data_IF_211716501870
#
_entry.id   IF_211716501870
#
_cell.length_a   1.000
_cell.length_b   1.000
_cell.length_c   1.000
_cell.angle_alpha   90.00
_cell.angle_beta   90.00
_cell.angle_gamma   90.00
#
_symmetry.space_group_name_H-M   'P 1'
#
loop_
_entity.id
_entity.type
_entity.pdbx_description
1 polymer ?
#
# COMPACT_ATOMS: atom_id res chain seq x y z
N UNK A 1 -9.36 -0.02 22.99
CA UNK A 1 -8.71 1.76 22.37
C UNK A 1 -10.30 1.72 21.64
N UNK A 2 -10.36 3.16 21.85
CA UNK A 2 -11.33 3.33 21.04
C UNK A 2 -11.51 3.19 19.24
N UNK A 3 -12.37 2.42 18.68
CA UNK A 3 -12.23 2.19 16.97
C UNK A 3 -11.96 3.49 16.21
N UNK A 4 -11.88 4.66 16.46
CA UNK A 4 -11.62 5.74 15.75
C UNK A 4 -10.26 6.18 16.07
N UNK A 5 -9.27 5.76 17.31
CA UNK A 5 -8.00 5.91 17.41
C UNK A 5 -7.44 5.15 16.36
N UNK A 6 -8.04 4.16 16.60
CA UNK A 6 -6.99 2.43 15.84
C UNK A 6 -6.81 3.45 14.31
N UNK A 7 -8.22 3.69 13.74
CA UNK A 7 -8.47 4.23 12.32
C UNK A 7 -7.51 5.08 11.90
N UNK A 8 -7.46 6.35 12.66
CA UNK A 8 -6.62 6.95 12.44
C UNK A 8 -4.98 7.11 12.90
N UNK A 9 -4.49 6.30 13.76
CA UNK A 9 -2.99 5.43 13.64
C UNK A 9 -2.76 5.10 12.20
N UNK A 10 -3.51 4.02 11.81
CA UNK A 10 -3.43 3.52 10.84
C UNK A 10 -3.57 4.29 9.20
N UNK A 11 -4.69 5.33 9.20
CA UNK A 11 -4.60 6.41 8.39
C UNK A 11 -3.04 7.32 8.44
N UNK A 12 -2.38 7.41 9.44
CA UNK A 12 -1.68 8.42 9.63
C UNK A 12 -0.14 7.73 8.64
N UNK A 13 -0.17 6.28 9.07
CA UNK A 13 1.13 5.81 8.45
C UNK A 13 0.81 5.39 7.71
N UNK A 14 -0.31 4.72 6.74
CA UNK A 14 -0.49 4.77 5.40
C UNK A 14 -0.29 5.96 4.57
N UNK A 15 -0.44 7.31 5.00
CA UNK A 15 -0.07 8.18 4.60
C UNK A 15 1.46 8.95 4.67
N UNK A 16 2.32 8.74 5.89
CA UNK A 16 3.62 8.54 5.65
C UNK A 16 4.03 7.59 4.83
N UNK A 17 3.72 6.32 4.44
CA UNK A 17 4.09 5.26 3.77
C UNK A 17 4.09 5.94 1.87
N UNK A 18 2.51 6.62 2.00
CA UNK A 18 2.51 7.04 0.37
C UNK A 18 3.00 8.16 0.52
N UNK A 19 3.51 9.35 1.18
CA UNK A 19 4.39 10.33 0.60
C UNK A 19 5.64 9.48 0.59
N UNK A 20 6.33 8.71 1.59
CA UNK A 20 7.51 8.29 0.90
C UNK A 20 7.45 7.40 -0.56
N UNK A 21 6.38 6.85 -0.92
CA UNK A 21 6.35 6.52 -2.11
C UNK A 21 6.14 7.06 -3.04
N UNK A 22 5.57 8.07 -2.90
CA UNK A 22 5.75 9.64 -4.36
C UNK A 22 7.13 10.19 -4.65
N UNK A 23 7.93 10.21 -3.69
CA UNK A 23 9.45 10.39 -3.98
C UNK A 23 10.10 9.60 -4.54
N UNK A 24 10.07 7.91 -4.44
CA UNK A 24 10.94 6.72 -5.24
C UNK A 24 9.81 7.27 -6.49
N UNK A 25 8.77 7.26 -6.67
CA UNK A 25 8.03 6.69 -8.10
C UNK A 25 8.34 8.22 -8.65
N UNK A 26 8.30 9.50 -8.32
CA UNK A 26 8.69 10.55 -9.04
C UNK A 26 10.05 10.58 -9.73
N UNK A 27 10.77 9.76 -9.18
CA UNK A 27 12.15 9.70 -10.01
C UNK A 27 11.75 8.40 -10.82
N UNK A 28 10.59 7.62 -11.08
CA UNK A 28 10.61 6.87 -12.35
C UNK A 28 9.63 7.33 -13.12
N UNK A 29 8.80 8.77 -13.15
CA UNK A 29 7.69 8.77 -13.85
C UNK A 29 8.24 10.40 -14.58
N UNK A 30 9.54 10.86 -14.10
CA UNK A 30 9.80 12.38 -14.05
C UNK A 30 11.34 12.75 -14.81
N UNK A 31 12.21 11.26 -14.39
CA UNK A 31 13.81 11.82 -14.58
C UNK A 31 14.10 11.62 -16.38
N UNK A 32 13.25 10.92 -17.30
CA UNK A 32 13.08 10.95 -18.54
C UNK A 32 12.97 12.45 -18.75
N UNK A 33 11.75 13.07 -18.38
CA UNK A 33 11.52 14.84 -18.67
C UNK A 33 12.10 15.30 -18.58
N UNK A 34 13.14 15.53 -16.79
CA UNK A 34 13.87 16.48 -16.74
C UNK A 34 15.37 16.37 -17.48
N UNK A 35 15.92 15.21 -17.12
CA UNK A 35 17.01 14.44 -17.78
C UNK A 35 17.34 15.17 -19.38
N UNK A 36 16.44 15.11 -19.87
CA UNK A 36 16.09 15.61 -21.64
C UNK A 36 16.12 17.07 -21.38
N UNK A 37 15.72 17.67 -20.38
CA UNK A 37 15.47 18.87 -20.23
C UNK A 37 14.22 19.57 -21.35
N UNK A 38 13.60 18.43 -21.30
CA UNK A 38 11.95 18.64 -21.82
C UNK A 38 11.30 19.35 -21.20
N UNK A 39 10.92 19.53 -19.54
CA UNK A 39 10.75 20.47 -18.97
C UNK A 39 11.34 20.43 -17.75
N UNK A 40 11.04 21.73 -17.28
CA UNK A 40 11.87 21.95 -15.81
C UNK A 40 11.41 21.01 -14.63
N UNK A 41 11.92 20.81 -13.76
CA UNK A 41 11.66 20.30 -12.77
C UNK A 41 10.21 20.27 -11.72
N UNK A 42 10.43 21.93 -11.15
CA UNK A 42 9.07 22.28 -11.34
C UNK A 42 7.69 21.72 -11.88
N UNK A 43 8.14 21.93 -12.91
CA UNK A 43 6.95 22.01 -14.12
C UNK A 43 6.55 20.51 -14.51
N UNK A 44 7.47 19.73 -14.00
CA UNK A 44 7.76 18.17 -14.22
C UNK A 44 6.87 17.70 -12.58
N UNK A 45 7.31 18.20 -11.91
CA UNK A 45 6.43 17.88 -10.81
C UNK A 45 5.26 18.42 -10.04
N UNK A 46 5.26 19.57 -10.88
CA UNK A 46 3.37 19.99 -10.81
C UNK A 46 2.94 18.93 -11.29
N UNK A 47 3.08 18.32 -13.02
CA UNK A 47 2.37 17.61 -14.01
C UNK A 47 2.13 16.20 -13.08
N UNK A 48 3.46 15.54 -12.66
CA UNK A 48 3.79 14.40 -11.83
C UNK A 48 2.55 14.34 -10.63
N UNK A 49 1.99 14.94 -9.91
CA UNK A 49 1.29 15.45 -8.65
C UNK A 49 -0.66 15.15 -9.37
N UNK A 50 -0.43 15.93 -10.50
CA UNK A 50 -1.83 16.47 -10.78
C UNK A 50 -2.39 15.07 -11.88
N UNK A 51 -1.59 14.33 -12.19
CA UNK A 51 -1.77 13.51 -12.56
C UNK A 51 -2.13 11.73 -12.10
N UNK A 52 -0.83 11.47 -11.04
CA UNK A 52 -1.48 10.15 -9.81
C UNK A 52 -2.21 11.07 -9.10
N UNK A 53 -2.77 12.35 -8.98
CA UNK A 53 -3.79 12.17 -8.40
C UNK A 53 -5.37 11.81 -8.40
N UNK A 54 -5.19 12.49 -10.12
CA UNK A 54 -6.42 12.39 -11.20
C UNK A 54 -6.42 11.26 -11.30
N UNK A 55 -5.44 10.33 -11.56
CA UNK A 55 -5.55 8.75 -11.78
C UNK A 55 -6.17 7.74 -10.79
N UNK A 56 -5.78 8.27 -9.63
CA UNK A 56 -5.99 7.82 -8.60
C UNK A 56 -7.54 7.89 -8.04
N UNK A 57 -7.64 9.11 -8.59
CA UNK A 57 -9.51 9.15 -8.03
C UNK A 57 -10.11 9.21 -9.22
N UNK A 58 -10.08 9.14 -10.37
CA UNK A 58 -10.78 8.37 -11.55
C UNK A 58 -11.11 7.19 -11.54
N UNK A 59 -9.86 5.95 -11.61
CA UNK A 59 -10.35 4.70 -10.89
C UNK A 59 -11.31 4.53 -9.56
N UNK A 60 -11.16 4.69 -8.48
CA UNK A 60 -11.73 4.70 -7.64
C UNK A 60 -13.43 5.15 -7.56
N UNK A 61 -13.62 6.15 -8.64
CA UNK A 61 -14.90 6.56 -8.87
C UNK A 61 -15.54 6.13 -9.61
N UNK A 62 -14.78 5.44 -10.96
CA UNK A 62 -14.66 4.83 -11.98
C UNK A 62 -16.05 3.53 -11.45
N UNK A 63 -14.90 3.13 -10.65
CA UNK A 63 -14.85 1.25 -10.16
C UNK A 63 -16.39 1.75 -9.20
N UNK A 64 -16.60 2.61 -8.59
CA UNK A 64 -17.71 2.89 -8.02
C UNK A 64 -18.87 3.34 -8.70
N UNK A 65 -18.75 3.72 -9.99
CA UNK A 65 -19.85 4.03 -11.13
C UNK A 65 -20.57 3.16 -11.54
N UNK A 66 -19.59 2.46 -11.91
CA UNK A 66 -19.58 1.55 -13.06
C UNK A 66 -19.82 -0.32 -13.05
N UNK A 67 -19.29 -0.49 -11.84
CA UNK A 67 -18.62 -1.19 -11.04
C UNK A 67 -17.44 -2.20 -11.28
N UNK A 68 -16.98 -3.37 -11.35
CA UNK A 68 -15.89 -4.11 -11.80
C UNK A 68 -15.88 -4.33 -12.80
N UNK A 69 -15.39 -3.34 -13.90
CA UNK A 69 -14.98 -3.60 -14.82
C UNK A 69 -13.78 -3.98 -15.26
N UNK A 70 -12.95 -4.86 -16.12
CA UNK A 70 -11.39 -5.10 -16.26
C UNK A 70 -10.96 -4.41 -16.51
N UNK A 71 -10.95 -3.03 -16.67
CA UNK A 71 -9.96 -1.51 -16.78
C UNK A 71 -9.64 -0.70 -15.73
N UNK A 72 -10.77 -0.82 -15.00
CA UNK A 72 -10.70 0.00 -13.68
C UNK A 72 -11.14 -1.04 -12.47
N UNK A 73 -10.08 -1.78 -12.11
CA UNK A 73 -9.78 -2.47 -10.83
C UNK A 73 -8.92 -2.03 -9.72
N UNK A 74 -9.21 -1.34 -8.97
CA UNK A 74 -8.67 -0.59 -7.74
C UNK A 74 -7.21 -1.93 -7.06
N UNK A 75 -6.28 -1.62 -7.74
CA UNK A 75 -4.93 -2.09 -6.98
C UNK A 75 -5.21 -2.70 -5.75
N UNK A 76 -5.77 -1.74 -4.88
CA UNK A 76 -6.08 -1.78 -3.54
C UNK A 76 -7.19 -3.13 -2.97
N UNK A 77 -7.76 -3.69 -3.52
CA UNK A 77 -8.86 -4.37 -3.16
C UNK A 77 -7.74 -6.22 -3.81
N UNK A 78 -6.91 -6.18 -4.47
CA UNK A 78 -6.10 -6.79 -4.60
C UNK A 78 -4.73 -7.47 -3.64
N UNK A 79 -4.40 -5.65 -3.13
CA UNK A 79 -3.71 -5.48 -1.88
C UNK A 79 -4.37 -6.09 -0.68
N UNK A 80 -5.70 -5.87 -0.33
CA UNK A 80 -6.40 -6.01 0.59
C UNK A 80 -6.56 -7.61 0.33
N UNK A 81 -6.56 -8.28 -0.43
CA UNK A 81 -6.93 -10.04 0.06
C UNK A 81 -5.93 -10.53 -0.37
N UNK A 82 -4.28 -10.61 -0.60
CA UNK A 82 -3.16 -10.84 -0.09
C UNK A 82 -2.93 -11.74 1.09
N UNK A 83 -3.32 -11.40 1.93
CA UNK A 83 -3.25 -11.86 3.33
C UNK A 83 -4.97 -12.44 3.74
N UNK A 84 -5.31 -13.56 3.96
CA UNK A 84 -6.32 -13.57 4.46
C UNK A 84 -6.73 -13.66 5.97
N UNK A 85 -7.00 -12.57 6.55
CA UNK A 85 -7.49 -12.20 7.96
C UNK A 85 -8.83 -12.88 8.40
N UNK A 86 -9.52 -13.27 9.65
CA UNK A 86 -10.45 -13.16 10.10
C UNK A 86 -11.40 -12.31 10.26
N UNK A 87 -12.42 -12.21 10.06
CA UNK A 87 -12.92 -11.25 10.19
C UNK A 87 -13.43 -10.39 11.86
N UNK A 88 -13.62 -8.95 11.69
CA UNK A 88 -13.22 -8.46 13.28
C UNK A 88 -14.63 -9.10 14.16
N UNK A 89 -14.44 -9.52 15.34
CA UNK A 89 -15.67 -10.10 15.73
C UNK A 89 -15.56 -11.88 15.68
N UNK A 90 -15.10 -12.47 14.84
CA UNK A 90 -14.68 -13.90 14.42
C UNK A 90 -13.65 -14.68 15.95
N UNK A 91 -14.00 -15.61 16.03
CA UNK A 91 -13.39 -16.56 17.16
C UNK A 91 -11.77 -16.98 16.49
N UNK A 92 -10.64 -16.99 16.79
CA UNK A 92 -9.65 -17.60 16.07
C UNK A 92 -9.40 -18.70 16.86
N UNK A 93 -8.42 -19.68 15.93
CA UNK A 93 -8.35 -20.98 16.82
C UNK A 93 -7.87 -21.28 18.07
N UNK A 94 -7.34 -20.04 18.95
CA UNK A 94 -6.77 -19.92 20.48
C UNK A 94 -8.02 -19.64 21.29
N UNK A 95 -8.80 -19.45 20.66
CA UNK A 95 -10.22 -19.21 21.55
C UNK A 95 -10.42 -17.41 21.81
N UNK A 96 -9.57 -17.04 21.26
CA UNK A 96 -9.79 -15.37 21.17
C UNK A 96 -10.20 -14.56 20.48
N UNK A 97 -10.83 -13.63 20.25
CA UNK A 97 -12.31 -12.95 19.58
C UNK A 97 -11.01 -12.12 18.49
N UNK A 98 -11.14 -12.06 17.35
CA UNK A 98 -10.08 -10.92 16.36
C UNK A 98 -11.00 -9.74 16.76
N UNK A 99 -10.24 -8.77 17.11
CA UNK A 99 -10.61 -7.51 17.74
C UNK A 99 -9.68 -6.66 16.66
N UNK A 100 -10.62 -5.03 16.57
CA UNK A 100 -9.97 -4.13 15.21
C UNK A 100 -8.26 -3.62 15.77
N UNK A 101 -7.98 -3.85 16.77
CA UNK A 101 -6.92 -3.44 17.40
C UNK A 101 -5.41 -4.46 16.80
N UNK A 102 -5.70 -5.88 16.55
CA UNK A 102 -4.97 -7.22 15.60
C UNK A 102 -4.72 -6.88 14.91
N UNK A 103 -6.19 -6.11 14.19
CA UNK A 103 -6.44 -5.85 12.08
C UNK A 103 -5.55 -4.53 12.57
N UNK A 104 -5.64 -3.53 13.03
CA UNK A 104 -5.12 -2.07 12.79
C UNK A 104 -3.16 -2.59 13.10
N UNK A 105 -2.82 -3.40 13.98
CA UNK A 105 -1.24 -3.79 14.43
C UNK A 105 -0.97 -4.47 13.28
N UNK A 106 -1.59 -5.20 12.70
CA UNK A 106 -0.66 -5.95 11.14
C UNK A 106 -0.28 -5.29 10.38
N UNK A 107 -1.79 -4.68 9.93
CA UNK A 107 -1.43 -3.03 8.73
C UNK A 107 -0.39 -2.58 9.01
N UNK A 108 -0.47 -1.93 10.31
CA UNK A 108 0.35 -1.46 10.94
C UNK A 108 2.44 -1.36 10.45
N UNK A 109 2.50 -2.28 10.77
CA UNK A 109 3.43 -3.27 10.98
C UNK A 109 4.04 -3.60 9.89
N UNK A 110 2.84 -3.82 8.94
CA UNK A 110 3.39 -3.95 7.07
C UNK A 110 3.72 -2.79 6.49
N UNK A 111 3.27 -1.75 6.77
CA UNK A 111 2.97 -0.53 6.26
C UNK A 111 4.56 -0.24 6.87
N UNK A 112 4.99 0.20 7.88
CA UNK A 112 6.46 0.60 9.17
C UNK A 112 7.59 -0.67 8.05
N UNK A 113 7.34 -1.52 8.14
CA UNK A 113 8.19 -2.96 7.50
C UNK A 113 8.37 -2.07 6.27
N UNK A 114 7.62 -1.87 5.48
CA UNK A 114 7.60 -1.23 3.80
C UNK A 114 8.43 -0.15 4.06
N UNK A 115 8.14 0.92 4.72
CA UNK A 115 8.42 2.41 4.91
C UNK A 115 9.75 2.63 5.44
N UNK A 116 10.84 1.20 6.31
CA UNK A 116 11.69 1.20 6.11
C UNK A 116 12.15 0.80 5.27
N UNK A 117 12.18 -0.46 4.60
CA UNK A 117 12.72 -0.83 3.47
C UNK A 117 12.85 0.22 2.14
N UNK A 118 11.93 1.52 2.32
CA UNK A 118 12.19 1.97 0.96
C UNK A 118 12.91 3.24 1.58
N UNK A 119 13.03 3.71 2.48
CA UNK A 119 13.78 4.62 3.36
C UNK A 119 15.09 4.49 3.34
N UNK A 120 15.50 3.14 3.11
CA UNK A 120 17.14 2.35 3.50
C UNK A 120 17.37 2.23 2.04
N UNK A 121 16.74 1.66 0.92
CA UNK A 121 16.68 1.60 -0.29
C UNK A 121 17.22 2.88 -1.08
N UNK A 122 16.69 3.91 -0.74
CA UNK A 122 16.67 5.05 -1.06
C UNK A 122 17.83 5.91 -0.81
N UNK A 123 18.30 5.65 0.86
CA UNK A 123 19.43 6.14 1.02
C UNK A 123 21.06 5.51 0.77
N UNK A 124 20.78 4.32 0.07
CA UNK A 124 21.53 3.85 -1.02
C UNK A 124 21.38 4.19 -2.41
N UNK A 125 20.50 5.01 -2.76
CA UNK A 125 20.78 5.23 -4.29
C UNK A 125 19.59 4.18 -4.92
N UNK A 126 19.41 3.18 -4.45
CA UNK A 126 18.53 1.84 -5.30
C UNK A 126 17.24 2.15 -5.70
N UNK A 127 16.94 2.04 -7.09
CA UNK A 127 15.22 2.30 -7.19
C UNK A 127 15.08 0.67 -7.09
N UNK A 128 13.73 0.99 -6.06
CA UNK A 128 13.36 -0.07 -5.72
C UNK A 128 11.69 -0.26 -6.00
N UNK A 129 10.50 -0.91 -6.14
CA UNK A 129 9.37 -1.12 -5.92
C UNK A 129 8.94 -1.12 -4.37
N UNK A 130 8.21 -0.13 -4.04
CA UNK A 130 7.43 0.19 -3.04
C UNK A 130 6.49 -0.96 -3.04
N UNK A 131 5.50 -1.23 -4.10
CA UNK A 131 4.60 -2.14 -4.08
C UNK A 131 4.93 -3.65 -3.64
N UNK A 132 6.35 -4.22 -4.06
CA UNK A 132 6.80 -5.74 -3.59
C UNK A 132 7.29 -5.11 -2.14
N UNK A 133 7.68 -4.41 -1.44
CA UNK A 133 7.88 -3.71 -0.43
C UNK A 133 6.87 -3.77 0.43
N UNK A 134 5.73 -3.42 0.19
CA UNK A 134 4.28 -3.44 0.83
C UNK A 134 4.01 -4.99 0.84
N UNK A 135 3.72 -5.99 -0.31
CA UNK A 135 3.16 -7.07 -0.41
C UNK A 135 4.48 -8.25 0.36
N UNK A 136 5.38 -7.48 1.03
CA UNK A 136 6.90 -8.30 1.47
C UNK A 136 5.99 -8.11 3.19
N UNK A 137 6.07 -6.40 3.36
CA UNK A 137 5.40 -6.10 4.83
C UNK A 137 4.11 -6.96 5.65
N UNK A 138 3.49 -7.13 4.84
CA UNK A 138 2.18 -7.33 4.51
C UNK A 138 1.64 -8.63 4.89
N UNK A 139 2.62 -9.42 3.85
CA UNK A 139 2.95 -10.33 4.24
C UNK A 139 3.59 -11.53 5.24
N UNK A 140 4.69 -10.68 5.27
CA UNK A 140 5.40 -11.13 6.82
C UNK A 140 4.85 -10.66 7.95
N UNK A 141 3.93 -9.51 7.99
CA UNK A 141 2.97 -9.38 9.57
C UNK A 141 1.86 -10.60 9.52
N UNK A 142 1.26 -10.76 8.71
CA UNK A 142 0.08 -12.21 8.22
C UNK A 142 0.57 -13.73 8.91
N UNK A 143 1.82 -13.69 8.17
CA UNK A 143 2.92 -14.95 8.19
C UNK A 143 2.86 -14.83 10.13
N UNK A 144 3.40 -13.65 10.80
CA UNK A 144 3.66 -13.49 11.76
C UNK A 144 2.48 -14.08 12.88
N UNK A 145 0.86 -13.50 12.20
CA UNK A 145 0.05 -13.45 13.32
C UNK A 145 -0.71 -14.59 12.86
N UNK A 146 -0.89 -15.55 11.93
CA UNK A 146 -1.39 -16.26 11.31
C UNK A 146 -0.59 -17.73 10.82
N UNK A 147 0.36 -17.56 10.78
CA UNK A 147 1.37 -18.70 9.93
C UNK A 147 1.23 -18.90 8.52
N UNK A 148 1.68 -19.11 7.60
CA UNK A 148 1.70 -19.79 6.07
C UNK A 148 0.68 -19.82 5.41
N UNK A 149 -0.49 -20.41 6.29
CA UNK A 149 -1.72 -20.71 5.54
C UNK A 149 -2.62 -19.55 5.70
N UNK A 150 -2.22 -18.33 6.20
CA UNK A 150 -3.39 -17.05 5.53
C UNK A 150 -2.72 -16.57 4.56
N UNK A 151 -1.63 -16.61 3.77
CA UNK A 151 -1.07 -15.96 2.44
C UNK A 151 -1.57 -16.68 1.75
N UNK A 152 -2.40 -15.99 0.47
CA UNK A 152 -2.88 -16.83 -0.62
C UNK A 152 -1.87 -16.69 -1.64
N UNK A 153 -0.58 -17.10 -1.83
CA UNK A 153 -0.02 -17.50 -3.06
C UNK A 153 -0.61 -17.23 -4.27
N UNK A 154 -1.60 -17.77 -4.63
CA UNK A 154 -2.43 -17.29 -5.68
C UNK A 154 -2.51 -15.70 -6.38
N UNK A 155 -2.78 -14.89 -5.37
CA UNK A 155 -3.01 -13.27 -5.48
C UNK A 155 -1.61 -12.83 -5.24
N UNK A 156 -0.93 -13.26 -3.95
CA UNK A 156 0.77 -12.77 -4.63
C UNK A 156 1.40 -12.80 -5.68
N UNK A 157 1.08 -14.07 -6.70
CA UNK A 157 1.83 -14.14 -8.13
C UNK A 157 1.07 -13.49 -8.97
N UNK A 158 -0.10 -12.60 -8.86
CA UNK A 158 -1.19 -11.76 -9.38
C UNK A 158 -0.50 -10.75 -9.23
N UNK A 159 0.13 -9.87 -8.21
CA UNK A 159 0.59 -8.79 -7.61
C UNK A 159 2.19 -8.44 -8.24
#
# INVERSE_FOLDING_TARGET
MDPIIIVAIVVIIALIFEYSNGFNDAANALATTVSTRALEPKNALLLGVIFEFMGAFIVINLTMLLGNILFFKPVADTMGKIVSLPAVGSEISNGEIFSLEYLGLIICIGLITAFIWNLGARHLGVPTSSSHAMIGGICGAGFAAFGIGAIKIEIVMLA
#
